data_IF_310351650573
#
_entry.id   IF_310351650573
#
_cell.length_a   1.000
_cell.length_b   1.000
_cell.length_c   1.000
_cell.angle_alpha   90.00
_cell.angle_beta   90.00
_cell.angle_gamma   90.00
#
_symmetry.space_group_name_H-M   'P 1'
#
loop_
_entity.id
_entity.type
_entity.pdbx_description
1 polymer ?
#
# COMPACT_ATOMS: atom_id res chain seq x y z
N UNK A 1 15.36 1.55 8.48
CA UNK A 1 13.88 1.19 8.44
C UNK A 1 13.87 -0.32 9.17
N UNK A 2 14.54 -1.31 8.49
CA UNK A 2 14.06 -2.59 8.54
C UNK A 2 15.05 -3.01 10.57
N UNK A 3 15.93 -2.30 10.63
CA UNK A 3 16.02 -2.43 11.89
C UNK A 3 14.68 -2.02 13.51
N UNK A 4 14.53 -1.05 12.71
CA UNK A 4 13.48 -0.37 13.51
C UNK A 4 12.09 -0.79 13.65
N UNK A 5 11.93 -1.79 12.23
CA UNK A 5 10.74 -2.48 12.22
C UNK A 5 10.77 -4.04 13.35
N UNK A 6 12.28 -4.02 13.23
CA UNK A 6 12.18 -6.07 13.75
C UNK A 6 12.06 -6.73 12.69
N UNK A 7 12.40 -6.64 11.61
CA UNK A 7 12.04 -7.10 10.34
C UNK A 7 13.29 -7.52 10.06
N UNK A 8 13.50 -8.45 9.23
CA UNK A 8 14.70 -9.20 8.20
C UNK A 8 14.95 -7.84 7.03
N UNK A 9 15.94 -7.79 6.79
CA UNK A 9 16.70 -6.59 5.67
C UNK A 9 15.88 -7.02 4.05
N UNK A 10 15.27 -6.63 4.00
CA UNK A 10 14.17 -7.22 2.55
C UNK A 10 15.30 -6.18 1.49
N UNK A 11 15.73 -7.30 0.50
CA UNK A 11 16.61 -6.77 -0.42
C UNK A 11 15.77 -5.17 -1.07
N UNK A 12 17.06 -4.30 -1.62
CA UNK A 12 15.24 -3.51 -2.00
C UNK A 12 16.15 -3.37 -4.10
N UNK A 13 15.52 -3.29 -4.54
CA UNK A 13 15.88 -3.04 -6.32
C UNK A 13 15.30 -1.97 -6.49
N UNK A 14 16.42 -1.32 -7.65
CA UNK A 14 15.72 0.09 -8.17
C UNK A 14 15.55 -0.07 -9.62
N UNK A 15 13.99 -0.58 -10.06
CA UNK A 15 13.77 -0.22 -11.55
C UNK A 15 13.66 1.14 -12.28
N UNK A 16 14.38 1.09 -13.59
CA UNK A 16 14.57 2.28 -14.39
C UNK A 16 12.96 2.42 -15.09
N UNK A 17 12.10 3.65 -14.01
CA UNK A 17 10.72 3.23 -15.19
C UNK A 17 10.05 5.12 -14.45
N UNK A 18 9.78 5.84 -15.73
CA UNK A 18 9.20 6.99 -15.15
C UNK A 18 7.89 7.06 -14.55
N UNK A 19 7.32 5.94 -14.62
CA UNK A 19 5.87 6.07 -13.86
C UNK A 19 6.61 5.73 -12.30
N UNK A 20 5.88 6.78 -11.48
CA UNK A 20 6.29 6.66 -9.86
C UNK A 20 5.44 5.22 -9.21
N UNK A 21 6.22 4.44 -8.60
CA UNK A 21 5.74 3.09 -7.89
C UNK A 21 6.47 2.97 -7.08
N UNK A 22 6.03 2.15 -6.29
CA UNK A 22 6.94 0.91 -5.00
C UNK A 22 6.07 -0.15 -4.72
N UNK A 23 6.54 -1.26 -5.00
CA UNK A 23 5.83 -2.83 -3.98
C UNK A 23 6.72 -3.68 -3.02
N UNK A 24 5.81 -4.66 -2.76
CA UNK A 24 6.85 -5.76 -1.80
C UNK A 24 6.76 -7.04 -2.88
N UNK A 25 7.42 -7.59 -3.12
CA UNK A 25 7.48 -8.93 -3.89
C UNK A 25 7.35 -10.03 -2.63
N UNK A 26 6.43 -10.82 -2.99
CA UNK A 26 6.02 -11.95 -1.56
C UNK A 26 6.66 -11.69 -0.46
N UNK A 27 6.56 -10.20 0.47
CA UNK A 27 6.91 -10.33 1.14
C UNK A 27 8.63 -10.71 1.64
N UNK A 28 9.22 -10.61 0.10
CA UNK A 28 11.03 -10.53 0.38
C UNK A 28 11.75 -9.63 -0.49
N UNK A 29 10.83 -9.03 -1.16
CA UNK A 29 12.01 -8.05 -1.74
C UNK A 29 11.13 -6.39 -1.98
N UNK A 30 11.66 -5.45 -2.04
CA UNK A 30 11.42 -4.40 -2.22
C UNK A 30 11.35 -3.74 -3.58
N UNK A 31 10.67 -3.21 -4.26
CA UNK A 31 11.06 -2.27 -5.63
C UNK A 31 11.03 -1.19 -5.78
N UNK A 32 11.60 -0.45 -6.06
CA UNK A 32 11.16 1.39 -6.15
C UNK A 32 11.65 1.52 -7.53
N UNK A 33 10.60 2.89 -7.91
CA UNK A 33 11.10 2.89 -9.56
C UNK A 33 11.54 4.46 -9.34
N UNK A 34 12.72 4.84 -10.71
CA UNK A 34 13.02 5.79 -10.60
C UNK A 34 12.18 7.55 -10.17
N UNK A 35 10.83 7.11 -11.17
CA UNK A 35 9.91 7.76 -11.47
C UNK A 35 9.12 8.32 -9.61
N UNK A 36 9.50 6.96 -9.08
CA UNK A 36 9.01 7.66 -7.20
C UNK A 36 9.95 8.36 -6.76
N UNK A 37 11.40 7.90 -6.88
CA UNK A 37 12.28 8.83 -6.24
C UNK A 37 12.81 10.15 -6.83
N UNK A 38 12.26 10.20 -8.51
CA UNK A 38 11.84 11.54 -8.85
C UNK A 38 10.55 12.43 -8.31
N UNK A 39 9.71 11.76 -7.89
CA UNK A 39 8.36 12.38 -7.20
C UNK A 39 8.99 12.97 -5.61
N UNK A 40 9.53 12.10 -4.89
CA UNK A 40 9.78 12.28 -3.96
C UNK A 40 10.56 13.85 -3.53
N UNK A 41 10.43 14.41 -2.57
CA UNK A 41 11.36 15.36 -2.49
C UNK A 41 12.26 15.28 -0.91
N UNK A 42 11.45 14.62 -0.58
CA UNK A 42 11.86 14.65 1.20
C UNK A 42 12.18 13.07 0.96
N UNK A 43 13.42 12.77 2.03
CA UNK A 43 13.89 11.45 2.69
C UNK A 43 12.74 10.65 3.72
N UNK A 44 11.89 11.50 4.09
CA UNK A 44 10.90 10.81 5.34
C UNK A 44 9.70 10.40 4.27
N UNK A 45 9.44 11.20 3.16
CA UNK A 45 8.82 10.50 2.30
C UNK A 45 9.27 9.09 1.47
N UNK A 46 10.10 9.33 1.20
CA UNK A 46 10.60 7.81 1.02
C UNK A 46 10.48 6.89 2.18
N UNK A 47 11.19 7.33 3.45
CA UNK A 47 10.71 6.63 4.78
C UNK A 47 9.67 5.84 5.01
N UNK A 48 8.70 7.19 4.64
CA UNK A 48 7.04 7.00 4.59
C UNK A 48 6.78 5.43 3.73
N UNK A 49 6.71 5.80 2.51
CA UNK A 49 6.30 4.73 1.63
C UNK A 49 7.18 3.35 1.81
N UNK A 50 8.19 3.27 1.74
CA UNK A 50 8.89 2.10 2.45
C UNK A 50 8.74 1.27 3.64
N UNK A 51 7.77 2.15 4.72
CA UNK A 51 7.38 2.01 6.07
C UNK A 51 5.87 1.01 5.99
N UNK A 52 5.52 1.82 4.58
CA UNK A 52 3.95 1.30 4.66
C UNK A 52 3.71 0.28 3.63
N UNK A 53 4.74 -0.18 2.67
CA UNK A 53 5.04 -1.05 2.24
C UNK A 53 5.15 -2.37 3.41
N UNK A 54 6.27 -2.10 4.25
CA UNK A 54 6.97 -2.81 5.55
C UNK A 54 5.76 -3.04 6.18
N UNK A 55 4.83 -2.18 6.43
CA UNK A 55 3.65 -2.52 7.03
C UNK A 55 2.61 -3.81 6.63
N UNK A 56 2.21 -3.55 5.25
CA UNK A 56 1.61 -4.48 4.47
C UNK A 56 2.36 -6.15 4.48
N UNK A 57 3.64 -6.44 4.46
CA UNK A 57 4.44 -7.54 5.16
C UNK A 57 4.72 -7.93 6.07
N UNK A 58 4.67 -7.18 7.25
CA UNK A 58 4.71 -7.60 8.60
C UNK A 58 3.41 -7.82 8.54
N UNK A 59 2.35 -7.34 8.95
CA UNK A 59 0.74 -7.28 9.33
C UNK A 59 0.55 -8.74 8.02
N UNK A 60 1.12 -9.28 7.36
CA UNK A 60 0.37 -10.25 6.33
C UNK A 60 -0.54 -10.14 5.51
N UNK A 61 -0.84 -9.14 4.91
CA UNK A 61 -1.82 -8.44 4.15
C UNK A 61 -1.39 -8.83 2.96
N UNK A 62 -0.35 -9.32 2.13
CA UNK A 62 -0.16 -9.72 0.95
C UNK A 62 -0.88 -11.27 1.24
N UNK A 63 -0.63 -11.96 2.48
CA UNK A 63 -0.53 -13.36 2.59
C UNK A 63 -2.33 -13.75 2.62
N UNK A 64 -2.54 -12.62 3.14
CA UNK A 64 -4.52 -13.02 3.64
C UNK A 64 -5.03 -12.50 2.25
N UNK A 65 -4.58 -11.50 1.44
CA UNK A 65 -5.25 -11.24 0.04
C UNK A 65 -4.98 -12.52 -1.08
N UNK A 66 -3.91 -12.77 -0.94
CA UNK A 66 -3.41 -14.09 -1.84
C UNK A 66 -4.44 -15.95 -1.20
N UNK A 67 -4.75 -15.81 -0.17
CA UNK A 67 -5.75 -16.74 0.23
C UNK A 67 -7.00 -16.10 -0.11
N UNK A 68 -7.59 -15.30 0.46
CA UNK A 68 -8.83 -14.74 -0.04
C UNK A 68 -9.15 -15.00 -1.39
N UNK A 69 -8.02 -14.49 -2.22
CA UNK A 69 -8.43 -14.65 -4.24
C UNK A 69 -8.29 -16.66 -4.22
N UNK A 70 -7.65 -17.22 -3.54
CA UNK A 70 -7.54 -18.37 -3.81
C UNK A 70 -9.30 -19.00 -3.15
N UNK A 71 -9.32 -18.50 -2.29
CA UNK A 71 -10.72 -19.11 -1.47
C UNK A 71 -11.92 -18.77 -2.41
N UNK A 72 -11.67 -17.39 -3.05
CA UNK A 72 -12.72 -16.84 -4.06
C UNK A 72 -13.12 -17.40 -5.23
N UNK A 73 -11.62 -17.50 -5.79
CA UNK A 73 -11.68 -18.04 -7.40
C UNK A 73 -11.77 -19.79 -7.59
N UNK A 74 -11.46 -20.44 -5.86
CA UNK A 74 -11.99 -21.82 -5.73
C UNK A 74 -13.82 -21.88 -5.58
N UNK A 75 -14.38 -20.99 -4.82
CA UNK A 75 -16.02 -20.61 -5.00
C UNK A 75 -16.67 -20.33 -6.42
N UNK A 76 -15.44 -19.18 -6.86
CA UNK A 76 -16.10 -19.40 -7.88
C UNK A 76 -16.04 -20.38 -8.73
N UNK A 77 -15.02 -21.10 -9.30
CA UNK A 77 -15.07 -22.24 -9.91
C UNK A 77 -16.44 -23.53 -9.35
N UNK A 78 -16.53 -23.84 -8.10
CA UNK A 78 -17.26 -24.71 -7.51
C UNK A 78 -18.66 -24.28 -7.78
N UNK A 79 -19.30 -22.94 -7.89
CA UNK A 79 -20.30 -22.49 -8.53
C UNK A 79 -20.55 -22.54 -9.95
N UNK A 80 -19.10 -22.30 -10.85
CA UNK A 80 -19.62 -22.77 -12.35
C UNK A 80 -19.77 -23.99 -12.45
N UNK A 81 -18.94 -25.00 -11.68
CA UNK A 81 -19.87 -26.00 -11.82
C UNK A 81 -21.00 -26.53 -11.38
N UNK A 82 -21.94 -26.24 -10.31
CA UNK A 82 -22.98 -26.50 -9.66
C UNK A 82 -24.20 -25.70 -10.69
N UNK A 83 -23.69 -24.29 -11.51
CA UNK A 83 -24.67 -24.17 -12.40
C UNK A 83 -24.49 -23.97 -13.62
N UNK A 84 -23.67 -24.64 -13.77
CA UNK A 84 -23.34 -26.04 -15.66
C UNK A 84 -22.51 -24.33 -16.99
N UNK A 85 -21.81 -23.21 -16.02
CA UNK A 85 -21.13 -22.97 -17.14
C UNK A 85 -21.67 -21.83 -18.13
N UNK A 86 -23.04 -21.88 -17.78
CA UNK A 86 -24.08 -20.76 -18.66
C UNK A 86 -23.54 -19.01 -17.97
N UNK A 87 -24.09 -17.85 -18.43
CA UNK A 87 -24.09 -16.71 -18.33
C UNK A 87 -23.77 -16.65 -16.22
N UNK A 88 -24.57 -17.16 -15.31
CA UNK A 88 -24.80 -17.12 -14.29
C UNK A 88 -23.16 -17.46 -13.48
N UNK A 89 -22.54 -18.44 -14.11
CA UNK A 89 -21.49 -19.41 -14.18
C UNK A 89 -19.88 -18.39 -14.28
N UNK A 90 -20.65 -18.01 -15.86
CA UNK A 90 -19.85 -16.74 -15.98
C UNK A 90 -19.56 -15.57 -15.19
N UNK A 91 -20.68 -15.01 -14.88
CA UNK A 91 -20.78 -13.95 -13.90
C UNK A 91 -20.02 -14.09 -12.73
N UNK A 92 -20.37 -15.56 -12.11
CA UNK A 92 -19.51 -15.83 -10.55
C UNK A 92 -18.21 -15.94 -10.92
N UNK A 93 -17.86 -16.35 -11.82
CA UNK A 93 -15.55 -16.10 -12.43
C UNK A 93 -15.70 -14.80 -12.68
N UNK A 94 -16.15 -13.82 -12.95
CA UNK A 94 -16.14 -12.94 -13.18
C UNK A 94 -16.17 -12.13 -11.94
N UNK A 95 -17.48 -11.99 -10.76
CA UNK A 95 -17.27 -11.33 -9.91
C UNK A 95 -16.01 -12.21 -8.72
N UNK A 96 -15.91 -13.21 -8.84
CA UNK A 96 -14.77 -13.91 -8.00
C UNK A 96 -13.35 -13.34 -8.38
N UNK A 97 -13.46 -13.32 -9.62
CA UNK A 97 -12.14 -12.53 -10.30
C UNK A 97 -11.94 -11.04 -9.73
N UNK A 98 -12.84 -10.17 -9.59
CA UNK A 98 -13.08 -9.35 -10.04
C UNK A 98 -12.55 -8.69 -7.81
N UNK A 99 -12.92 -9.53 -7.69
CA UNK A 99 -12.96 -9.83 -6.01
C UNK A 99 -11.60 -9.99 -6.09
N UNK A 100 -11.03 -10.96 -6.10
CA UNK A 100 -9.57 -11.17 -5.97
C UNK A 100 -8.55 -10.31 -6.57
N UNK A 101 -9.09 -9.23 -7.42
CA UNK A 101 -7.90 -8.15 -8.04
C UNK A 101 -8.36 -6.94 -6.86
N UNK A 102 -9.29 -6.49 -6.09
CA UNK A 102 -9.33 -5.83 -5.22
C UNK A 102 -8.52 -6.43 -3.53
N UNK A 103 -8.42 -6.55 -4.05
CA UNK A 103 -6.73 -7.69 -2.90
C UNK A 103 -6.30 -6.81 -1.73
N UNK A 104 -6.38 -5.54 -1.68
CA UNK A 104 -6.16 -5.00 -0.30
C UNK A 104 -7.39 -3.94 0.20
N UNK A 105 -8.07 -4.28 2.00
CA UNK A 105 -9.14 -3.57 2.14
C UNK A 105 -8.63 -2.28 2.46
N UNK A 106 -9.73 -1.69 2.71
CA UNK A 106 -9.62 0.12 3.31
C UNK A 106 -8.98 -0.08 4.67
N UNK A 107 -9.41 -1.22 5.76
CA UNK A 107 -8.84 -1.62 7.26
C UNK A 107 -7.40 -1.71 7.19
N UNK A 108 -6.84 -2.63 5.79
CA UNK A 108 -5.40 -2.86 5.65
C UNK A 108 -4.68 -1.81 5.26
N UNK A 109 -4.99 -0.92 4.66
CA UNK A 109 -4.50 0.55 4.44
C UNK A 109 -3.96 1.62 5.97
N UNK A 110 -5.44 1.38 6.45
CA UNK A 110 -5.36 2.21 7.75
C UNK A 110 -4.34 1.55 8.78
N UNK A 111 -4.29 0.33 8.69
CA UNK A 111 -3.21 -0.71 9.53
C UNK A 111 -1.98 -0.33 8.55
N UNK A 112 -1.30 -0.86 7.81
CA UNK A 112 -0.04 -0.02 6.97
C UNK A 112 0.19 1.53 7.13
N UNK A 113 -0.81 2.54 7.22
CA UNK A 113 -0.57 3.51 7.73
C UNK A 113 -0.29 4.22 8.78
N UNK A 114 -1.09 3.42 10.09
CA UNK A 114 -0.97 3.53 11.39
C UNK A 114 0.84 2.79 11.70
N UNK A 115 1.23 1.95 10.94
CA UNK A 115 2.52 1.51 11.16
C UNK A 115 3.44 1.98 10.13
N UNK A 116 3.27 2.70 9.60
CA UNK A 116 4.25 3.77 8.76
C UNK A 116 4.82 5.01 9.40
N UNK A 117 3.21 5.76 10.08
CA UNK A 117 3.44 6.79 11.38
C UNK A 117 4.15 6.24 12.40
N UNK A 118 3.65 5.29 12.82
CA UNK A 118 4.22 4.69 14.21
C UNK A 118 6.12 4.03 14.50
N UNK A 119 6.21 3.33 13.19
CA UNK A 119 7.61 3.55 13.02
C UNK A 119 8.47 4.30 12.68
N UNK A 120 7.75 5.60 12.27
CA UNK A 120 8.75 6.95 12.21
C UNK A 120 9.12 7.45 13.95
N UNK A 121 7.87 7.62 14.21
CA UNK A 121 8.14 7.86 15.39
C UNK A 121 9.18 6.86 16.47
N UNK A 122 8.93 5.71 16.87
CA UNK A 122 9.85 4.43 17.11
C UNK A 122 11.32 5.00 16.60
N UNK A 123 11.38 5.22 15.63
CA UNK A 123 13.02 5.66 14.64
C UNK A 123 13.68 7.21 14.51
N UNK A 124 12.69 7.86 15.61
CA UNK A 124 13.25 9.29 15.50
C UNK A 124 13.21 10.38 14.24
N UNK A 125 12.28 9.29 13.09
CA UNK A 125 12.22 10.12 12.14
C UNK A 125 10.80 10.87 11.86
N UNK A 126 10.54 12.33 11.39
CA UNK A 126 9.58 12.84 10.63
C UNK A 126 8.53 11.84 10.61
N UNK A 127 6.94 11.91 10.94
CA UNK A 127 6.18 10.73 10.95
C UNK A 127 5.00 11.14 9.91
N UNK A 128 5.53 13.02 9.29
CA UNK A 128 4.43 13.49 8.38
C UNK A 128 4.74 12.67 6.73
N UNK A 129 6.00 12.09 6.66
CA UNK A 129 6.35 11.54 5.45
C UNK A 129 5.40 10.48 4.70
N UNK A 130 4.91 10.15 4.96
CA UNK A 130 3.98 8.80 4.20
C UNK A 130 2.62 10.21 3.96
N UNK A 131 2.25 10.90 4.82
CA UNK A 131 0.98 11.33 4.48
C UNK A 131 1.70 12.58 3.54
N UNK A 132 2.60 12.90 3.18
CA UNK A 132 2.67 14.01 2.23
C UNK A 132 3.37 12.87 0.69
N UNK A 133 3.97 11.88 1.27
CA UNK A 133 3.97 11.35 -0.14
C UNK A 133 3.11 10.87 -0.27
N UNK A 134 1.26 10.49 0.03
CA UNK A 134 0.48 10.19 -0.47
C UNK A 134 0.03 11.68 -1.29
N UNK A 135 -0.08 12.64 -0.21
CA UNK A 135 -0.89 14.18 -0.95
C UNK A 135 -0.12 14.45 -2.28
N UNK A 136 1.58 13.44 -2.20
CA UNK A 136 2.15 14.50 -3.70
C UNK A 136 1.65 13.62 -4.60
N UNK A 137 1.49 12.20 -4.06
CA UNK A 137 0.83 11.17 -5.94
C UNK A 137 -0.45 11.22 -6.22
N UNK A 138 -1.04 12.03 -4.86
CA UNK A 138 -2.53 12.18 -5.54
C UNK A 138 -2.92 13.56 -6.55
N UNK A 139 -1.54 14.28 -6.51
CA UNK A 139 -1.41 15.74 -7.01
C UNK A 139 -0.37 15.34 -8.32
N UNK A 140 0.02 14.17 -8.59
CA UNK A 140 1.04 13.76 -9.85
C UNK A 140 0.22 13.56 -11.51
N UNK A 141 0.04 14.46 -12.07
CA UNK A 141 -0.71 15.04 -13.32
C UNK A 141 -0.21 13.86 -14.43
N UNK A 142 0.64 13.22 -14.03
CA UNK A 142 0.88 11.59 -15.13
C UNK A 142 -0.11 10.53 -14.85
N UNK A 143 0.73 9.67 -15.75
CA UNK A 143 -0.69 8.49 -15.58
C UNK A 143 0.24 7.58 -14.28
N UNK A 144 -0.11 7.27 -13.39
CA UNK A 144 -0.26 5.78 -12.80
C UNK A 144 -0.42 4.43 -13.05
N UNK A 145 0.36 3.53 -12.56
CA UNK A 145 -0.09 2.13 -12.89
C UNK A 145 -1.16 1.81 -11.71
N UNK A 146 -2.05 1.01 -12.15
CA UNK A 146 -2.84 0.48 -10.93
C UNK A 146 -2.31 -0.70 -10.24
N UNK A 147 -1.26 -0.78 -9.89
CA UNK A 147 -0.34 -1.49 -9.39
C UNK A 147 0.49 -1.46 -8.22
N UNK A 148 1.29 -2.04 -7.03
CA UNK A 148 1.51 -1.78 -6.00
C UNK A 148 2.02 -0.61 -5.46
N UNK A 149 2.32 0.42 -4.51
CA UNK A 149 1.74 1.75 -4.00
C UNK A 149 0.26 2.49 -4.74
N UNK A 150 0.83 2.59 -6.01
CA UNK A 150 -0.33 2.89 -6.89
C UNK A 150 -1.83 2.17 -6.42
N UNK A 151 -1.73 0.72 -5.87
CA UNK A 151 -2.62 0.01 -6.24
C UNK A 151 -3.54 0.90 -4.40
N UNK A 152 -3.06 1.73 -3.84
CA UNK A 152 -3.31 1.95 -2.47
C UNK A 152 -3.36 3.43 -2.33
N UNK A 153 -4.56 3.66 -3.38
CA UNK A 153 -4.84 5.59 -3.37
C UNK A 153 -5.34 6.47 -2.29
N UNK A 154 -4.49 7.12 -2.54
CA UNK A 154 -4.99 7.92 -1.23
C UNK A 154 -6.35 8.42 -0.80
N UNK A 155 -6.96 8.81 0.62
CA UNK A 155 -8.28 9.24 0.23
C UNK A 155 -8.82 10.02 1.11
N UNK A 156 -9.40 11.40 1.54
CA UNK A 156 -9.62 12.39 2.47
C UNK A 156 -9.75 11.67 3.86
N UNK A 157 -9.97 10.51 4.07
CA UNK A 157 -10.40 9.44 4.94
C UNK A 157 -9.04 9.24 5.69
N UNK A 158 -8.44 8.65 4.58
CA UNK A 158 -6.35 8.01 5.36
C UNK A 158 -6.11 9.43 5.37
N UNK A 159 -5.70 10.40 4.77
CA UNK A 159 -4.91 11.48 5.21
C UNK A 159 -5.64 12.24 6.49
N UNK A 160 -6.69 12.22 6.27
CA UNK A 160 -7.45 13.17 7.96
C UNK A 160 -7.19 12.72 8.79
N UNK A 161 -7.13 10.52 8.82
CA UNK A 161 -6.60 9.93 9.94
C UNK A 161 -5.47 10.29 10.27
N UNK A 162 -4.06 10.12 9.45
CA UNK A 162 -3.00 9.85 9.92
C UNK A 162 -2.79 11.45 10.08
N UNK A 163 -3.58 12.42 9.99
CA UNK A 163 -3.33 13.97 10.54
C UNK A 163 -3.39 13.85 11.94
N UNK A 164 -4.58 13.50 12.21
CA UNK A 164 -5.06 12.88 13.68
C UNK A 164 -4.12 12.62 14.58
N UNK A 165 -3.85 11.13 13.64
CA UNK A 165 -2.48 10.13 14.60
C UNK A 165 -1.26 10.64 14.76
N UNK A 166 -1.04 11.44 14.10
CA UNK A 166 0.59 12.34 14.18
C UNK A 166 0.13 13.74 15.22
N UNK A 167 -1.08 13.82 15.22
CA UNK A 167 -1.44 15.34 16.43
C UNK A 167 -1.67 14.44 18.17
N UNK A 168 -1.96 13.74 17.94
CA UNK A 168 -2.68 12.79 19.25
C UNK A 168 -1.18 12.63 19.82
N UNK A 169 0.07 12.12 19.07
CA UNK A 169 0.41 11.81 19.57
C UNK A 169 1.85 13.03 19.75
N UNK A 170 1.75 13.61 19.03
CA UNK A 170 2.59 15.04 19.03
C UNK A 170 2.37 16.72 18.27
N UNK A 171 1.01 17.25 19.28
CA UNK A 171 0.44 18.03 18.71
C UNK A 171 1.44 19.29 17.73
N UNK A 172 2.87 19.29 18.51
CA UNK A 172 3.67 20.52 17.83
C UNK A 172 4.35 19.96 16.23
N UNK A 173 3.84 19.19 16.37
CA UNK A 173 4.13 18.30 14.91
C UNK A 173 3.31 19.44 13.72
N UNK A 174 4.29 20.52 12.88
CA UNK A 174 3.70 20.71 11.88
C UNK A 174 3.78 20.30 10.13
N UNK A 175 1.88 19.82 10.10
CA UNK A 175 2.24 19.40 9.12
C UNK A 175 2.37 19.48 7.73
N UNK A 176 3.45 19.26 7.15
CA UNK A 176 3.53 20.25 5.75
C UNK A 176 2.17 20.59 4.87
N UNK A 177 1.97 21.83 4.06
CA UNK A 177 1.16 21.95 2.81
C UNK A 177 2.21 21.32 1.36
N UNK A 178 1.94 20.18 0.46
CA UNK A 178 2.34 20.28 -0.58
C UNK A 178 1.70 21.26 -1.10
N UNK A 179 2.60 21.66 -2.55
CA UNK A 179 1.92 22.80 -3.60
C UNK A 179 1.61 21.41 -4.94
#
# INVERSE_FOLDING_TARGET
MAHIAEMELLPLTIEHKDAPNAWVTNGKSVTVTTGLMNLLQREEEMFGVLSHEAGHAKLGHYGSTVTSSIGIGVAGLLLNQVFGGGALGELAVNVGANLATAGISREMEVEADDFAVDLAFKGGKDPTGIYTALERMSKYGGKLEPSGFNSHPPDDRRLQRMRNRIRERDPSIVIPVID
#
